data_IF_790914794803
#
_entry.id   IF_790914794803
#
_cell.length_a   1.000
_cell.length_b   1.000
_cell.length_c   1.000
_cell.angle_alpha   90.00
_cell.angle_beta   90.00
_cell.angle_gamma   90.00
#
_symmetry.space_group_name_H-M   'P 1'
#
loop_
_entity.id
_entity.type
_entity.pdbx_description
1 polymer ?
#
# COMPACT_ATOMS: atom_id res chain seq x y z
N UNK A 1 13.63 11.12 -1.84
CA UNK A 1 12.31 11.38 -1.18
C UNK A 1 11.39 11.15 -1.84
N UNK A 2 10.62 10.47 -1.39
CA UNK A 2 9.06 10.58 -1.63
C UNK A 2 7.77 11.06 -0.85
N UNK A 3 6.89 11.24 -1.72
CA UNK A 3 6.00 12.46 -0.90
C UNK A 3 4.42 12.14 -1.62
N UNK A 4 3.42 11.46 -0.34
CA UNK A 4 2.21 10.89 -0.06
C UNK A 4 1.14 11.87 0.09
N UNK A 5 0.52 12.36 -0.72
CA UNK A 5 -0.78 13.32 -0.47
C UNK A 5 -2.37 12.13 -0.52
N UNK A 6 -2.73 12.34 0.53
CA UNK A 6 -3.73 11.76 1.51
C UNK A 6 -4.99 12.77 1.51
N UNK A 7 -6.07 12.36 0.51
CA UNK A 7 -7.15 12.94 0.77
C UNK A 7 -8.36 13.04 1.72
N UNK A 8 -8.65 11.55 2.03
CA UNK A 8 -9.45 11.37 3.13
C UNK A 8 -8.63 10.67 4.73
N UNK A 9 -9.17 10.63 5.34
CA UNK A 9 -8.50 10.12 6.98
C UNK A 9 -8.28 8.46 6.64
N UNK A 10 -9.10 7.66 6.13
CA UNK A 10 -8.74 6.26 5.88
C UNK A 10 -7.59 6.04 4.83
N UNK A 11 -7.51 6.93 3.83
CA UNK A 11 -5.97 7.04 2.88
C UNK A 11 -4.80 7.24 3.87
N UNK A 12 -5.07 8.00 4.66
CA UNK A 12 -4.29 8.71 5.84
C UNK A 12 -3.64 7.07 6.81
N UNK A 13 -4.71 6.75 7.06
CA UNK A 13 -4.57 5.69 8.13
C UNK A 13 -3.70 4.57 7.69
N UNK A 14 -4.32 4.32 6.55
CA UNK A 14 -3.79 2.93 5.58
C UNK A 14 -2.16 3.13 5.47
N UNK A 15 -2.07 4.69 4.51
CA UNK A 15 -0.36 4.75 4.41
C UNK A 15 0.25 4.86 5.87
N UNK A 16 -0.26 4.92 7.14
CA UNK A 16 0.33 4.87 8.67
C UNK A 16 0.82 3.62 8.39
N UNK A 17 -0.10 2.99 8.63
CA UNK A 17 0.11 1.43 8.69
C UNK A 17 0.75 0.65 7.78
N UNK A 18 0.90 0.98 6.64
CA UNK A 18 1.87 0.61 5.11
C UNK A 18 3.20 0.71 5.96
N UNK A 19 3.53 1.92 6.06
CA UNK A 19 5.02 2.95 6.38
C UNK A 19 5.58 1.94 7.38
N UNK A 20 4.75 2.18 8.41
CA UNK A 20 4.94 1.13 9.86
C UNK A 20 5.33 -0.26 9.69
N UNK A 21 4.92 -1.10 8.60
CA UNK A 21 4.54 -2.59 8.53
C UNK A 21 6.45 -2.50 7.88
N UNK A 22 6.79 -1.46 7.52
CA UNK A 22 7.92 -1.36 6.55
C UNK A 22 9.18 -0.43 6.85
N UNK A 23 9.02 -0.64 8.60
CA UNK A 23 9.91 -0.11 9.22
C UNK A 23 9.81 1.51 9.30
N UNK A 24 9.71 2.35 9.00
CA UNK A 24 9.85 4.05 9.04
C UNK A 24 9.17 4.36 10.47
N UNK A 25 9.60 5.21 10.91
CA UNK A 25 9.87 5.95 11.95
C UNK A 25 9.24 7.51 11.94
N UNK A 26 8.44 8.08 12.79
CA UNK A 26 8.42 9.70 12.81
C UNK A 26 10.12 10.40 13.35
N UNK A 27 10.35 11.31 13.08
CA UNK A 27 11.75 12.03 13.32
C UNK A 27 11.31 11.75 15.05
N UNK A 28 10.38 11.99 15.56
CA UNK A 28 10.43 11.46 17.14
C UNK A 28 10.76 10.49 18.08
N UNK A 29 10.99 9.41 17.02
CA UNK A 29 10.97 7.59 17.07
C UNK A 29 9.60 7.38 17.72
N UNK A 30 8.48 7.98 17.45
CA UNK A 30 7.37 7.70 17.74
C UNK A 30 6.78 6.58 16.39
N UNK A 31 5.66 5.68 16.45
CA UNK A 31 5.46 5.01 15.65
C UNK A 31 4.70 5.61 14.64
N UNK A 32 4.42 5.04 13.16
CA UNK A 32 3.37 5.74 12.22
C UNK A 32 1.84 6.13 12.77
N UNK A 33 1.25 4.94 13.13
CA UNK A 33 0.19 4.63 13.76
C UNK A 33 0.02 4.89 15.11
N UNK A 34 0.89 5.83 16.13
CA UNK A 34 0.95 6.73 17.57
C UNK A 34 0.50 7.98 17.36
N UNK A 35 0.86 8.88 15.91
CA UNK A 35 0.67 9.87 15.96
C UNK A 35 -0.08 10.34 14.64
N UNK A 36 -0.75 11.09 14.96
CA UNK A 36 -2.07 11.30 13.80
C UNK A 36 -1.48 12.66 13.94
N UNK A 37 -1.16 12.76 12.36
CA UNK A 37 -0.55 14.57 12.23
C UNK A 37 -1.96 15.05 10.92
N UNK A 38 -2.68 14.00 10.65
CA UNK A 38 -3.86 14.21 9.91
C UNK A 38 -4.72 15.27 10.10
N UNK A 39 -4.78 15.43 11.57
CA UNK A 39 -5.94 16.59 11.99
C UNK A 39 -5.31 18.02 11.87
N UNK A 40 -4.07 18.55 11.70
CA UNK A 40 -3.29 19.74 11.32
C UNK A 40 -3.43 20.01 9.94
N UNK A 41 -3.66 19.33 9.06
CA UNK A 41 -3.70 19.91 7.38
C UNK A 41 -4.85 19.05 6.69
N UNK A 42 -5.52 18.26 7.36
CA UNK A 42 -6.58 17.16 7.37
C UNK A 42 -6.42 16.77 5.71
N UNK A 43 -7.32 17.35 4.67
CA UNK A 43 -6.82 16.46 3.22
C UNK A 43 -5.84 17.46 2.66
N UNK A 44 -5.26 18.28 2.71
CA UNK A 44 -4.11 18.84 2.62
C UNK A 44 -2.93 18.59 2.64
N UNK A 45 -2.77 17.01 3.55
CA UNK A 45 -1.82 16.40 4.08
C UNK A 45 -0.91 15.90 3.37
N UNK A 46 0.30 16.04 3.47
CA UNK A 46 1.33 15.63 2.44
C UNK A 46 2.23 14.81 3.69
N UNK A 47 2.59 13.39 3.22
CA UNK A 47 3.32 12.77 4.41
C UNK A 47 4.78 12.58 3.38
N UNK A 48 6.01 12.82 3.83
CA UNK A 48 7.31 13.31 3.10
C UNK A 48 8.21 12.41 3.89
N UNK A 49 8.92 11.04 3.08
CA UNK A 49 9.47 10.25 3.55
C UNK A 49 10.76 10.45 2.98
N UNK A 50 11.83 10.89 3.79
CA UNK A 50 13.40 11.42 3.74
C UNK A 50 13.91 10.50 4.37
N UNK A 51 15.09 10.25 3.61
CA UNK A 51 15.72 9.26 3.48
C UNK A 51 15.15 8.06 3.72
N UNK A 52 15.95 6.72 4.11
CA UNK A 52 15.53 5.20 4.57
C UNK A 52 14.52 5.10 5.34
N UNK A 53 14.61 6.18 6.26
CA UNK A 53 13.44 5.78 7.74
C UNK A 53 13.01 6.64 8.24
N UNK A 54 13.11 8.03 8.04
CA UNK A 54 12.31 9.39 8.23
C UNK A 54 11.33 9.55 7.82
N UNK A 55 10.04 9.82 8.68
CA UNK A 55 9.01 10.50 8.49
C UNK A 55 8.99 12.04 8.96
N UNK A 56 7.84 12.48 7.71
CA UNK A 56 7.82 13.91 8.02
C UNK A 56 6.82 14.59 7.63
N UNK A 57 5.96 15.73 7.89
CA UNK A 57 4.63 15.93 7.67
C UNK A 57 4.68 17.39 6.90
N UNK A 58 3.99 17.21 6.12
CA UNK A 58 3.73 18.92 5.60
C UNK A 58 2.35 19.31 5.02
N UNK A 59 1.62 20.77 4.61
CA UNK A 59 0.65 20.87 3.42
C UNK A 59 1.22 20.89 2.12
N UNK A 60 -0.03 20.39 1.62
CA UNK A 60 0.19 20.03 -0.01
C UNK A 60 0.85 21.73 -0.45
N UNK A 61 0.11 22.84 -0.12
CA UNK A 61 1.19 24.03 -0.67
C UNK A 61 2.37 24.01 -0.22
N UNK A 62 2.99 23.91 0.81
CA UNK A 62 4.23 24.11 1.27
C UNK A 62 4.75 22.83 0.63
N UNK A 63 4.71 21.78 0.12
CA UNK A 63 5.32 20.46 -1.01
C UNK A 63 5.25 21.27 -2.12
N UNK A 64 4.15 21.90 -2.53
CA UNK A 64 4.76 22.44 -3.71
C UNK A 64 5.18 23.54 -4.39
N UNK A 65 5.67 24.23 -3.02
CA UNK A 65 6.42 25.60 -3.31
C UNK A 65 7.77 25.09 -3.09
N UNK A 66 8.15 24.40 -1.83
CA UNK A 66 9.27 24.20 -1.23
C UNK A 66 9.87 22.91 -2.36
N UNK A 67 9.60 21.87 -2.53
CA UNK A 67 9.74 20.92 -3.53
C UNK A 67 9.15 20.57 -4.95
N UNK A 68 8.92 21.60 -5.44
CA UNK A 68 8.43 22.25 -7.11
C UNK A 68 8.87 20.65 -7.81
N UNK A 69 10.42 20.27 -7.55
CA UNK A 69 10.66 19.25 -8.76
C UNK A 69 10.55 18.32 -7.99
N UNK A 70 9.85 17.87 -7.02
CA UNK A 70 9.49 16.64 -6.64
C UNK A 70 7.54 15.82 -6.84
N UNK A 71 7.49 15.23 -7.51
CA UNK A 71 5.97 15.09 -7.96
C UNK A 71 5.60 14.33 -6.66
N UNK A 72 4.31 14.96 -6.10
CA UNK A 72 3.64 14.51 -5.29
C UNK A 72 2.40 13.36 -5.66
N UNK A 73 2.60 12.42 -4.79
CA UNK A 73 1.87 10.93 -5.03
C UNK A 73 0.42 11.18 -4.72
N UNK A 74 -0.69 11.13 -5.51
CA UNK A 74 -2.01 10.87 -4.45
C UNK A 74 -2.02 9.23 -3.96
N UNK A 75 -1.81 9.38 -2.58
CA UNK A 75 -2.29 7.85 -1.80
C UNK A 75 -3.79 7.52 -1.87
N UNK A 76 -4.26 6.82 -2.38
CA UNK A 76 -5.60 6.16 -2.23
C UNK A 76 -5.68 4.58 -1.68
N UNK A 77 -6.01 3.96 -0.65
CA UNK A 77 -6.43 3.07 0.13
C UNK A 77 -7.03 2.37 -1.09
N UNK A 78 -6.18 1.03 -2.46
CA UNK A 78 -6.66 -0.05 -2.19
C UNK A 78 -7.28 -1.18 -1.52
N UNK A 79 -6.75 -1.08 -0.27
CA UNK A 79 -6.46 -2.21 0.68
C UNK A 79 -7.61 -3.47 1.04
N UNK A 80 -8.75 -2.52 0.67
CA UNK A 80 -10.00 -3.36 0.45
C UNK A 80 -10.53 -3.85 -0.92
N UNK A 81 -9.90 -3.16 -2.04
CA UNK A 81 -9.84 -4.53 -3.20
C UNK A 81 -8.92 -4.97 -3.35
N UNK A 82 -7.92 -4.67 -3.02
CA UNK A 82 -6.91 -5.54 -2.96
C UNK A 82 -7.02 -6.79 -2.27
N UNK A 83 -7.18 -6.61 -1.15
CA UNK A 83 -7.60 -7.68 -0.20
C UNK A 83 -8.56 -8.88 -0.62
N UNK A 84 -9.74 -8.10 -0.91
CA UNK A 84 -10.37 -8.91 -1.50
C UNK A 84 -9.90 -9.41 -3.01
N UNK A 85 -9.13 -9.24 -3.72
CA UNK A 85 -8.71 -9.59 -4.74
C UNK A 85 -7.47 -10.59 -4.59
N UNK A 86 -6.75 -11.06 -3.04
CA UNK A 86 -6.07 -11.62 -2.89
C UNK A 86 -6.66 -12.92 -2.37
N UNK A 87 -7.81 -12.66 -1.60
CA UNK A 87 -8.69 -13.63 -1.13
C UNK A 87 -9.39 -14.37 -2.32
N UNK A 88 -9.79 -13.80 -3.05
CA UNK A 88 -10.04 -14.14 -4.74
C UNK A 88 -8.93 -14.92 -5.10
N UNK A 89 -7.88 -14.12 -5.45
CA UNK A 89 -6.45 -15.17 -5.96
C UNK A 89 -6.55 -16.38 -5.34
N UNK A 90 -6.38 -16.57 -3.75
CA UNK A 90 -5.88 -17.23 -3.00
C UNK A 90 -7.07 -18.50 -3.14
N UNK A 91 -8.25 -18.43 -2.55
CA UNK A 91 -9.51 -19.14 -3.13
C UNK A 91 -9.49 -20.06 -4.17
N UNK A 92 -9.25 -18.96 -5.54
CA UNK A 92 -9.04 -19.73 -6.49
C UNK A 92 -7.88 -20.79 -6.77
N UNK A 93 -6.96 -20.37 -6.84
CA UNK A 93 -5.41 -21.43 -6.61
C UNK A 93 -6.27 -22.61 -5.57
N UNK A 94 -6.73 -22.44 -4.16
CA UNK A 94 -6.89 -23.78 -3.71
C UNK A 94 -7.90 -24.17 -4.16
N UNK A 95 -9.02 -24.03 -5.03
CA UNK A 95 -10.27 -24.12 -5.15
C UNK A 95 -9.71 -24.92 -6.80
N UNK A 96 -8.49 -24.88 -7.54
CA UNK A 96 -8.05 -25.68 -8.62
C UNK A 96 -6.96 -26.71 -8.35
N UNK A 97 -6.02 -26.37 -7.03
CA UNK A 97 -4.96 -27.24 -6.31
C UNK A 97 -6.12 -28.44 -5.98
N UNK A 98 -7.51 -28.25 -5.30
CA UNK A 98 -7.75 -29.56 -4.78
C UNK A 98 -8.83 -30.30 -5.77
N UNK A 99 -9.19 -29.69 -6.59
CA UNK A 99 -9.74 -30.82 -7.66
C UNK A 99 -9.39 -31.34 -8.66
N UNK A 100 -8.19 -31.05 -8.79
CA UNK A 100 -6.84 -31.18 -10.60
C UNK A 100 -6.87 -32.68 -10.19
N UNK A 101 -6.81 -33.23 -9.45
CA UNK A 101 -6.93 -35.49 -9.89
C UNK A 101 -8.24 -35.89 -10.11
N UNK A 102 -9.39 -35.16 -9.76
CA UNK A 102 -10.73 -35.44 -10.11
C UNK A 102 -11.81 -34.92 -11.42
N UNK A 103 -11.05 -33.87 -11.68
CA UNK A 103 -12.12 -33.08 -12.86
C UNK A 103 -11.19 -32.72 -14.21
N UNK A 104 -10.00 -31.58 -13.86
CA UNK A 104 -9.68 -31.35 -15.76
C UNK A 104 -7.73 -31.25 -15.08
N UNK A 105 -7.62 -32.12 -14.44
CA UNK A 105 -6.22 -32.38 -14.14
C UNK A 105 -5.15 -31.55 -14.41
N UNK A 106 -3.95 -31.13 -15.51
CA UNK A 106 -2.85 -30.15 -15.56
C UNK A 106 -3.79 -28.89 -16.04
N UNK A 107 -5.14 -28.87 -16.64
CA UNK A 107 -5.95 -27.71 -17.11
C UNK A 107 -5.72 -26.81 -15.52
N UNK A 108 -6.57 -27.74 -14.82
CA UNK A 108 -6.72 -26.88 -13.36
C UNK A 108 -5.04 -26.39 -12.71
N UNK A 109 -4.07 -27.51 -12.86
CA UNK A 109 -2.88 -27.03 -11.87
C UNK A 109 -2.52 -25.84 -12.63
N UNK A 110 -2.57 -25.75 -14.08
CA UNK A 110 -2.16 -23.88 -15.01
C UNK A 110 -2.98 -23.02 -14.78
N UNK A 111 -4.55 -23.17 -14.70
CA UNK A 111 -5.32 -21.89 -13.73
C UNK A 111 -4.53 -21.60 -12.28
N UNK A 112 -4.66 -22.80 -11.85
CA UNK A 112 -3.86 -21.86 -10.17
C UNK A 112 -2.49 -21.88 -10.75
N UNK A 113 -1.61 -22.10 -11.36
CA UNK A 113 -0.54 -21.49 -11.59
C UNK A 113 -0.57 -20.09 -12.35
N UNK A 114 -1.55 -19.50 -13.36
CA UNK A 114 -2.29 -18.34 -13.73
C UNK A 114 -1.77 -17.20 -12.22
N UNK A 115 -2.87 -17.28 -11.22
CA UNK A 115 -3.59 -16.79 -10.20
C UNK A 115 -2.02 -16.60 -9.38
N UNK A 116 -1.14 -18.02 -9.36
CA UNK A 116 0.34 -17.91 -8.49
C UNK A 116 1.02 -16.61 -8.93
N UNK A 117 1.23 -16.57 -10.54
CA UNK A 117 2.23 -15.57 -10.62
C UNK A 117 1.58 -14.69 -11.16
N UNK A 118 0.38 -14.23 -11.18
CA UNK A 118 -0.35 -12.53 -11.12
C UNK A 118 -0.50 -12.58 -9.53
N UNK A 119 -0.22 -12.94 -8.33
CA UNK A 119 0.14 -12.64 -7.39
C UNK A 119 1.63 -12.39 -6.87
N UNK A 120 2.69 -13.09 -7.27
CA UNK A 120 4.16 -13.24 -7.18
C UNK A 120 4.67 -11.77 -8.39
N UNK A 121 3.74 -11.42 -9.13
CA UNK A 121 4.25 -10.23 -9.97
C UNK A 121 3.54 -9.07 -9.30
N UNK A 122 2.33 -8.90 -8.62
CA UNK A 122 1.98 -7.93 -7.89
C UNK A 122 2.79 -7.83 -6.48
N UNK A 123 3.34 -8.34 -6.11
CA UNK A 123 4.24 -8.63 -4.67
C UNK A 123 5.64 -7.73 -5.41
N UNK A 124 6.05 -8.43 -6.31
CA UNK A 124 7.22 -8.07 -6.90
C UNK A 124 7.35 -6.52 -7.48
N UNK A 125 5.92 -5.80 -7.06
CA UNK A 125 6.19 -4.29 -8.35
C UNK A 125 6.21 -3.70 -6.83
N UNK A 126 6.02 -4.20 -5.40
CA UNK A 126 5.91 -3.28 -4.54
C UNK A 126 7.04 -3.12 -3.41
#
# INVERSE_FOLDING_TARGET
MKLYHTETQEDYNALMAFVEKKGYEWNTKEKPTEYNCWNIFKKETVIVIEYDINLGFASKEYCERVYSDTPIKKYKVKQDEVAKWFDDAAGNILKYVSRYEHKNRIEDLKEAQFYLNDLINWMESD
#
